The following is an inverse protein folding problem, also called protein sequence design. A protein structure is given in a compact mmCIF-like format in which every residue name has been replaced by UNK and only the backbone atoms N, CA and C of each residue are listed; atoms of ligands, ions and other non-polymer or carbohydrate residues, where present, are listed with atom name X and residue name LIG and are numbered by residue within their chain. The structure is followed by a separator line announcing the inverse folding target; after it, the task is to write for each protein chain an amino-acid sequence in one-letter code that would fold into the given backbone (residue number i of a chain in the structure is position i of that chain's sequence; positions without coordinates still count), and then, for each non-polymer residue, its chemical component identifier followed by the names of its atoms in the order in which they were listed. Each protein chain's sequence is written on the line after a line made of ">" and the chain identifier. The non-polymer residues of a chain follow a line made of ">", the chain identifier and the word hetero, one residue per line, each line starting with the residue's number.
data_IF_760231131465
#
_entry.id   IF_760231131465
#
_cell.length_a   1.000
_cell.length_b   1.000
_cell.length_c   1.000
_cell.angle_alpha   90.00
_cell.angle_beta   90.00
_cell.angle_gamma   90.00
#
_symmetry.space_group_name_H-M   'P 1'
#
loop_
_entity.id
_entity.type
_entity.pdbx_description
1 polymer ?
#
# COMPACT_ATOMS: atom_id res chain seq x y z
N UNK A 1 -3.95 3.75 41.72
CA UNK A 1 -3.58 5.23 40.75
C UNK A 1 -2.93 5.88 42.11
N UNK A 2 -1.67 6.32 42.12
CA UNK A 2 -1.13 6.73 42.96
C UNK A 2 -0.97 8.66 42.82
N UNK A 3 -1.49 9.20 43.37
CA UNK A 3 -1.65 10.67 43.41
C UNK A 3 -0.75 11.83 44.32
N UNK A 4 0.51 12.32 43.79
CA UNK A 4 1.35 13.19 44.72
C UNK A 4 1.10 14.47 44.03
N UNK A 5 0.56 15.20 45.45
CA UNK A 5 -0.09 16.70 45.19
C UNK A 5 1.95 17.02 45.88
N UNK A 6 2.72 17.57 44.79
CA UNK A 6 4.28 17.73 45.29
C UNK A 6 5.15 17.33 43.95
N UNK A 7 6.20 17.31 43.99
CA UNK A 7 7.33 16.84 43.45
C UNK A 7 7.69 15.36 43.76
N UNK A 8 7.73 14.93 42.96
CA UNK A 8 8.32 13.49 43.20
C UNK A 8 9.81 13.37 42.62
N UNK A 9 10.61 12.44 43.76
CA UNK A 9 11.88 11.94 42.99
C UNK A 9 12.31 10.54 43.32
N UNK A 10 12.48 9.89 42.35
CA UNK A 10 12.62 8.65 42.29
C UNK A 10 14.41 7.92 42.17
N UNK A 11 14.92 7.68 43.17
CA UNK A 11 16.24 7.56 44.15
C UNK A 11 16.86 6.53 42.86
N UNK A 12 18.37 6.36 42.22
CA UNK A 12 19.15 5.34 41.91
C UNK A 12 18.70 4.08 42.35
N UNK A 13 18.96 3.09 41.17
CA UNK A 13 18.30 1.46 41.89
C UNK A 13 16.59 1.25 42.34
N UNK A 14 15.94 2.39 42.12
CA UNK A 14 14.32 2.10 42.74
C UNK A 14 13.98 0.94 41.77
N UNK A 15 13.35 0.15 41.92
CA UNK A 15 12.48 -0.97 40.99
C UNK A 15 10.54 -0.32 41.16
N UNK A 16 10.14 -0.18 40.46
CA UNK A 16 8.51 0.24 40.32
C UNK A 16 8.25 -1.47 40.19
N UNK A 17 7.52 -2.00 41.09
CA UNK A 17 6.48 -3.22 41.39
C UNK A 17 4.54 -2.77 40.88
N UNK A 18 4.64 -3.36 40.28
CA UNK A 18 2.96 -3.26 39.83
C UNK A 18 2.05 -4.30 39.81
N UNK A 19 1.34 -4.51 40.29
CA UNK A 19 0.08 -5.76 40.96
C UNK A 19 -0.92 -5.68 39.99
N UNK A 20 -1.64 -6.51 39.30
CA UNK A 20 -3.02 -6.19 38.64
C UNK A 20 -4.31 -6.88 39.59
N UNK A 21 -5.12 -6.03 39.78
CA UNK A 21 -6.12 -6.83 40.36
C UNK A 21 -7.58 -7.25 40.15
N UNK A 22 -6.85 -6.74 38.60
CA UNK A 22 -8.15 -7.31 37.18
C UNK A 22 -8.15 -6.99 35.99
N UNK A 23 -8.73 -7.56 34.99
CA UNK A 23 -8.32 -7.28 33.67
C UNK A 23 -8.01 -5.80 32.75
N UNK A 24 -7.25 -5.71 32.32
CA UNK A 24 -6.62 -4.62 32.08
C UNK A 24 -7.43 -4.39 30.06
N UNK A 25 -7.78 -3.67 30.17
CA UNK A 25 -8.87 -3.50 28.32
C UNK A 25 -7.62 -2.90 27.93
N UNK A 26 -6.84 -4.02 27.00
CA UNK A 26 -6.21 -3.75 25.81
C UNK A 26 -6.38 -2.30 24.65
N UNK A 27 -5.05 -1.60 24.90
CA UNK A 27 -5.09 -0.64 23.72
C UNK A 27 -5.78 0.86 24.70
N UNK A 28 -5.37 0.82 25.98
CA UNK A 28 -6.43 1.87 27.18
C UNK A 28 -5.21 2.26 28.15
N UNK A 29 -4.77 3.77 27.85
CA UNK A 29 -3.54 4.01 28.87
C UNK A 29 -4.95 4.25 30.62
N UNK A 30 -3.62 3.61 31.38
CA UNK A 30 -4.09 3.66 32.86
C UNK A 30 -2.88 4.82 33.49
N UNK A 31 -3.70 5.57 34.02
CA UNK A 31 -2.66 6.53 34.86
C UNK A 31 -2.02 5.78 36.32
N UNK A 32 -0.85 5.16 36.74
CA UNK A 32 -0.27 4.45 37.81
C UNK A 32 0.28 5.28 38.56
N UNK A 33 0.65 6.77 38.31
CA UNK A 33 1.42 7.57 39.14
C UNK A 33 1.08 8.92 38.84
N UNK A 34 0.45 9.90 39.28
CA UNK A 34 0.37 11.40 38.74
C UNK A 34 1.28 12.52 40.32
N UNK A 35 2.16 13.06 39.70
CA UNK A 35 2.49 14.33 40.56
C UNK A 35 2.89 15.39 40.26
N UNK A 36 1.71 16.48 40.92
CA UNK A 36 1.49 17.65 39.90
C UNK A 36 2.37 18.63 40.34
N UNK A 37 4.08 18.36 41.04
CA UNK A 37 5.23 19.04 41.22
C UNK A 37 5.93 18.28 40.24
N UNK A 38 5.35 17.40 39.47
CA UNK A 38 6.67 16.78 38.31
C UNK A 38 7.72 15.68 38.75
N UNK A 39 8.04 14.85 37.98
CA UNK A 39 8.60 14.06 38.34
C UNK A 39 10.10 13.85 38.12
N UNK A 40 10.95 13.23 38.87
CA UNK A 40 12.26 13.56 38.26
C UNK A 40 12.92 11.87 38.48
N UNK A 41 14.13 11.49 38.10
CA UNK A 41 14.78 10.12 37.94
C UNK A 41 14.07 9.24 37.19
N UNK A 42 14.58 7.81 37.31
CA UNK A 42 13.52 7.00 36.47
C UNK A 42 14.07 5.90 37.33
N UNK A 43 12.62 4.45 37.17
CA UNK A 43 12.88 3.36 38.00
C UNK A 43 14.22 2.72 36.77
N UNK A 44 15.22 1.91 37.88
CA UNK A 44 16.10 1.25 37.28
C UNK A 44 15.55 -0.17 36.94
N UNK A 45 14.59 -1.12 37.79
CA UNK A 45 13.59 -1.80 37.26
C UNK A 45 12.15 -1.74 37.10
N UNK A 46 11.56 -2.61 36.26
CA UNK A 46 10.26 -2.73 36.18
C UNK A 46 9.79 -3.99 36.60
N UNK A 47 9.30 -4.50 37.71
CA UNK A 47 8.30 -5.84 37.80
C UNK A 47 6.88 -5.38 37.91
N UNK A 48 6.74 -6.40 36.93
CA UNK A 48 4.85 -6.63 36.54
C UNK A 48 4.94 -8.30 36.16
N UNK A 49 3.60 -8.26 36.79
CA UNK A 49 2.90 -9.32 36.33
C UNK A 49 3.01 -10.00 35.32
N UNK A 50 3.31 -11.43 34.81
CA UNK A 50 3.36 -11.76 33.39
C UNK A 50 2.13 -11.85 32.36
N UNK A 51 0.95 -11.64 33.27
CA UNK A 51 -0.03 -11.50 32.61
C UNK A 51 -1.42 -10.10 32.34
N UNK A 52 0.56 -9.23 33.31
CA UNK A 52 -0.02 -7.81 32.89
C UNK A 52 0.42 -7.21 31.24
N UNK A 53 -0.31 -7.56 30.45
CA UNK A 53 -0.01 -6.99 29.15
C UNK A 53 -0.29 -5.26 29.02
N UNK A 54 1.28 -4.90 28.62
CA UNK A 54 1.00 -3.42 28.56
C UNK A 54 2.81 -2.74 28.58
N UNK A 55 2.87 -1.71 28.55
CA UNK A 55 4.37 -1.02 28.55
C UNK A 55 3.90 -0.08 29.29
N UNK A 56 5.22 0.23 30.33
CA UNK A 56 5.21 1.59 31.48
C UNK A 56 5.63 2.48 30.68
N UNK A 57 5.00 4.05 30.91
CA UNK A 57 5.85 5.50 29.99
C UNK A 57 5.99 5.81 31.28
N UNK A 58 6.85 6.84 31.11
CA UNK A 58 7.34 7.80 32.55
C UNK A 58 7.30 8.97 31.97
N UNK A 59 6.66 9.74 32.84
CA UNK A 59 6.94 11.51 31.86
C UNK A 59 7.25 12.23 33.01
N UNK A 60 7.19 13.21 32.70
CA UNK A 60 7.86 14.57 33.48
C UNK A 60 6.63 14.95 34.43
N UNK A 61 5.45 14.40 34.85
CA UNK A 61 4.22 14.56 35.88
C UNK A 61 3.27 13.09 35.77
N UNK A 62 3.90 12.00 35.14
CA UNK A 62 3.30 11.11 35.70
C UNK A 62 3.59 9.33 35.03
N UNK A 63 3.13 8.98 35.36
CA UNK A 63 3.73 7.03 35.10
C UNK A 63 2.33 6.69 34.64
N UNK A 64 2.12 5.74 33.78
CA UNK A 64 0.99 5.52 32.93
C UNK A 64 1.68 4.02 32.35
N UNK A 65 0.59 2.95 31.92
CA UNK A 65 0.28 1.73 31.68
C UNK A 65 -0.30 1.88 30.56
N UNK A 66 0.68 1.81 29.13
CA UNK A 66 -0.59 1.41 28.12
C UNK A 66 -0.72 0.41 27.56
N UNK A 67 -1.78 -0.01 27.81
CA UNK A 67 -2.50 -1.66 27.56
C UNK A 67 -1.75 -2.24 26.13
N UNK A 68 -1.19 -2.93 25.57
CA UNK A 68 -0.67 -3.61 25.04
C UNK A 68 -1.88 -3.90 23.68
N UNK A 69 -1.95 -3.86 22.20
CA UNK A 69 -2.89 -4.65 21.49
C UNK A 69 -2.54 -6.13 21.73
N UNK A 70 -3.65 -6.91 21.39
CA UNK A 70 -3.42 -8.52 21.41
C UNK A 70 -3.55 -9.21 20.02
N UNK A 71 -2.75 -10.04 19.77
CA UNK A 71 -3.08 -10.62 18.27
C UNK A 71 -3.67 -11.91 19.23
N UNK A 72 -3.92 -12.62 17.70
CA UNK A 72 -5.17 -13.75 18.00
C UNK A 72 -4.76 -14.72 16.99
N UNK A 73 -4.54 -16.01 17.04
CA UNK A 73 -4.30 -17.12 16.28
C UNK A 73 -5.43 -16.96 15.25
N UNK A 74 -6.27 -16.39 14.61
CA UNK A 74 -6.99 -16.35 13.78
C UNK A 74 -6.90 -15.60 12.71
N UNK A 75 -6.22 -14.17 13.13
CA UNK A 75 -5.48 -13.24 12.66
C UNK A 75 -4.54 -13.55 11.53
N UNK A 76 -5.26 -12.43 10.16
CA UNK A 76 -4.20 -12.72 9.50
C UNK A 76 -2.76 -12.49 9.46
N UNK A 77 -1.61 -13.03 8.95
CA UNK A 77 -0.20 -12.14 9.08
C UNK A 77 -0.13 -10.79 8.84
N UNK A 78 -0.78 -10.18 7.88
CA UNK A 78 -0.96 -8.48 7.78
C UNK A 78 -1.10 -8.03 9.33
N UNK A 79 -2.27 -8.44 9.62
CA UNK A 79 -3.10 -7.95 10.97
C UNK A 79 -2.62 -8.33 11.99
N UNK A 80 -1.62 -9.11 12.14
CA UNK A 80 -0.90 -9.58 13.57
C UNK A 80 0.63 -8.27 13.58
N UNK A 81 1.23 -8.52 12.16
CA UNK A 81 1.98 -7.72 11.71
C UNK A 81 1.61 -5.92 12.15
N UNK A 82 0.27 -5.68 11.83
CA UNK A 82 -0.10 -4.37 11.84
C UNK A 82 -0.15 -4.15 13.16
N UNK A 83 -0.84 -5.41 13.99
CA UNK A 83 -0.47 -5.43 15.67
C UNK A 83 0.40 -4.84 16.53
N UNK A 84 1.34 -5.59 15.95
CA UNK A 84 2.82 -5.91 16.15
C UNK A 84 4.04 -4.67 16.01
N UNK A 85 4.02 -3.75 14.83
CA UNK A 85 4.09 -2.31 14.69
C UNK A 85 3.34 -1.62 15.64
N UNK A 86 1.83 -1.38 15.45
CA UNK A 86 1.27 -0.56 16.19
C UNK A 86 1.73 -0.35 17.78
N UNK A 87 2.19 -1.58 18.42
CA UNK A 87 2.54 -1.97 19.74
C UNK A 87 4.04 -1.52 19.96
N UNK A 88 4.68 -1.71 18.79
CA UNK A 88 6.13 -0.98 18.59
C UNK A 88 6.50 0.25 18.36
N UNK A 89 5.28 0.56 17.78
CA UNK A 89 5.63 2.18 17.75
C UNK A 89 4.89 3.16 19.10
N UNK A 90 4.21 2.47 19.14
CA UNK A 90 3.06 3.24 21.18
C UNK A 90 4.50 3.97 21.88
N UNK A 91 5.41 2.20 22.01
CA UNK A 91 6.46 2.24 22.89
C UNK A 91 7.70 3.57 22.59
N UNK A 92 7.30 3.99 21.49
CA UNK A 92 8.30 5.31 21.05
C UNK A 92 7.66 6.38 21.03
N UNK A 93 6.48 6.64 21.26
CA UNK A 93 5.26 7.37 20.97
C UNK A 93 5.54 8.85 22.32
N UNK A 94 5.48 10.21 22.26
CA UNK A 94 5.04 10.45 23.88
C UNK A 94 4.18 11.07 24.41
N UNK A 95 3.56 11.71 25.15
CA UNK A 95 2.38 11.76 25.72
C UNK A 95 1.13 12.48 25.32
N UNK A 96 1.76 13.42 24.78
CA UNK A 96 1.08 14.32 24.00
C UNK A 96 0.68 13.68 22.23
N UNK A 97 1.30 12.46 22.12
CA UNK A 97 1.25 12.03 20.56
C UNK A 97 -0.63 11.85 20.42
N UNK A 98 -0.90 12.38 19.76
CA UNK A 98 -2.51 12.49 19.15
C UNK A 98 -2.59 11.22 18.55
N UNK A 99 -1.85 10.22 18.29
CA UNK A 99 -2.21 8.16 17.90
C UNK A 99 -2.89 8.25 19.67
N UNK A 100 -2.54 8.61 20.71
CA UNK A 100 -3.18 7.64 21.92
C UNK A 100 -4.87 8.20 21.67
N UNK A 101 -5.23 9.29 21.35
CA UNK A 101 -6.23 9.42 20.69
C UNK A 101 -7.43 8.47 19.97
N UNK A 102 -6.14 7.42 19.08
CA UNK A 102 -6.73 6.85 17.69
C UNK A 102 -6.93 5.67 18.75
N UNK A 103 -6.10 4.73 19.68
CA UNK A 103 -6.23 3.42 20.08
C UNK A 103 -7.71 3.09 20.22
N UNK A 104 -8.87 3.98 20.67
CA UNK A 104 -10.32 2.80 20.85
C UNK A 104 -10.83 2.89 19.72
N UNK A 105 -10.20 3.12 18.36
CA UNK A 105 -10.98 2.98 16.93
C UNK A 105 -9.93 1.39 16.71
N UNK A 106 -9.20 1.16 17.05
CA UNK A 106 -8.68 0.12 17.04
C UNK A 106 -8.73 -1.51 17.62
N UNK A 107 -10.08 -1.16 18.36
CA UNK A 107 -10.21 -1.96 19.26
C UNK A 107 -11.92 -2.29 19.18
N UNK A 108 -12.47 -3.34 19.33
CA UNK A 108 -13.85 -4.12 19.30
C UNK A 108 -14.63 -3.39 19.97
N UNK A 109 -15.94 -3.42 21.04
CA UNK A 109 -16.93 -3.31 21.84
C UNK A 109 -16.58 -3.79 22.96
N UNK A 110 -15.93 -5.12 22.71
CA UNK A 110 -15.07 -6.11 24.38
C UNK A 110 -14.25 -5.50 24.28
N UNK A 111 -13.46 -4.79 24.08
CA UNK A 111 -12.02 -4.17 24.19
C UNK A 111 -11.49 -5.21 23.38
N UNK A 112 -11.32 -5.86 22.55
CA UNK A 112 -10.19 -6.42 22.42
C UNK A 112 -9.60 -6.00 21.22
N UNK A 113 -8.54 -6.33 20.62
CA UNK A 113 -7.95 -5.25 19.25
C UNK A 113 -8.70 -6.22 18.30
N UNK A 114 -8.83 -5.08 17.34
CA UNK A 114 -10.10 -4.98 16.08
C UNK A 114 -9.52 -5.74 14.37
N UNK A 115 -9.75 -7.17 14.27
CA UNK A 115 -9.01 -6.82 13.01
C UNK A 115 -9.03 -6.19 11.85
N UNK A 116 -10.20 -5.57 11.86
CA UNK A 116 -10.90 -5.05 11.12
C UNK A 116 -10.09 -3.52 10.79
N UNK A 117 -10.00 -2.88 12.02
CA UNK A 117 -8.77 -1.58 12.37
C UNK A 117 -7.67 -1.80 11.98
N UNK A 118 -7.15 -2.91 12.33
CA UNK A 118 -5.91 -3.17 11.75
C UNK A 118 -5.66 -3.67 10.52
N UNK A 119 -6.49 -4.35 9.71
CA UNK A 119 -5.94 -4.52 8.50
C UNK A 119 -6.03 -3.21 7.65
N UNK A 120 -7.17 -2.27 8.30
CA UNK A 120 -7.24 -0.80 7.52
C UNK A 120 -5.91 0.51 7.78
N UNK A 121 -5.34 0.08 8.54
CA UNK A 121 -3.73 0.88 8.28
C UNK A 121 -2.50 -0.18 7.99
N UNK A 122 -2.68 -1.04 7.57
CA UNK A 122 -2.01 -1.52 6.92
C UNK A 122 -1.42 -0.85 5.69
N UNK A 123 -0.27 -0.88 5.04
CA UNK A 123 0.36 -0.12 3.62
C UNK A 123 -0.36 -0.87 2.17
N UNK A 124 -1.02 -2.15 2.36
CA UNK A 124 -1.14 -2.73 1.45
C UNK A 124 -2.01 -1.93 0.66
N UNK A 125 -2.78 -1.23 0.32
CA UNK A 125 -3.04 -0.10 -0.25
C UNK A 125 -2.44 0.33 -1.54
N UNK A 126 -1.32 0.81 -0.87
CA UNK A 126 0.07 1.11 -1.47
C UNK A 126 0.74 0.43 -2.43
N UNK A 127 0.94 -0.66 -1.45
CA UNK A 127 1.47 -1.95 -2.48
C UNK A 127 0.82 -2.12 -3.38
N UNK A 128 -0.40 -2.60 -3.28
CA UNK A 128 -1.48 -2.94 -4.15
C UNK A 128 -1.35 -2.11 -5.77
N UNK A 129 -1.34 -0.87 -5.36
CA UNK A 129 -1.08 0.17 -6.06
C UNK A 129 0.03 0.12 -7.64
N UNK A 130 1.10 -0.53 -6.79
CA UNK A 130 2.27 -1.27 -8.17
C UNK A 130 2.21 -1.69 -8.86
N UNK A 131 0.75 -2.39 -8.65
CA UNK A 131 0.41 -3.33 -9.68
C UNK A 131 -0.26 -2.59 -11.07
N UNK A 132 -0.50 -1.46 -10.69
CA UNK A 132 -1.24 -0.95 -11.84
C UNK A 132 -0.55 -0.50 -12.77
N UNK A 133 0.96 -0.72 -12.49
CA UNK A 133 2.05 -0.24 -13.61
C UNK A 133 2.60 -1.21 -14.12
N UNK A 134 2.86 -2.75 -13.25
CA UNK A 134 2.13 -3.76 -14.52
C UNK A 134 1.02 -4.54 -15.46
N UNK A 135 -0.75 -3.61 -15.11
CA UNK A 135 -1.09 -4.17 -15.43
C UNK A 135 -1.21 -3.38 -16.80
N UNK A 136 -1.07 -1.85 -16.75
CA UNK A 136 -0.89 -1.13 -17.87
C UNK A 136 0.32 -1.24 -18.70
N UNK A 137 1.76 -2.05 -18.53
CA UNK A 137 2.58 -2.25 -18.60
C UNK A 137 2.31 -3.49 -20.15
N UNK A 138 1.48 -4.21 -19.32
CA UNK A 138 1.04 -5.38 -20.42
C UNK A 138 -0.21 -5.47 -21.39
N UNK A 139 -0.88 -4.39 -20.96
CA UNK A 139 -2.30 -3.38 -21.81
C UNK A 139 -1.24 -2.77 -23.10
N UNK A 140 -0.51 -1.87 -22.66
CA UNK A 140 0.65 -1.12 -23.57
C UNK A 140 1.00 -2.07 -25.13
N UNK A 141 1.67 -3.27 -24.05
CA UNK A 141 2.49 -4.47 -24.58
C UNK A 141 1.96 -4.92 -26.04
N UNK A 142 0.58 -5.40 -25.28
CA UNK A 142 -0.46 -5.63 -26.06
C UNK A 142 -1.08 -4.66 -27.31
N UNK A 143 -1.21 -3.38 -26.72
CA UNK A 143 -1.50 -2.79 -27.94
C UNK A 143 -0.26 -2.06 -29.06
N UNK A 144 0.62 -1.92 -28.53
CA UNK A 144 1.90 -2.01 -29.54
C UNK A 144 2.23 -3.67 -29.96
N UNK A 145 1.84 -4.60 -29.95
CA UNK A 145 1.75 -5.44 -30.83
C UNK A 145 0.81 -5.71 -31.61
N UNK A 146 0.00 -5.19 -31.58
CA UNK A 146 -1.65 -4.65 -32.36
C UNK A 146 -1.27 -4.13 -33.97
N UNK A 147 -2.29 -4.70 -34.70
CA UNK A 147 -2.12 -4.22 -35.82
C UNK A 147 -2.26 -2.87 -36.24
N UNK A 148 -2.88 -2.20 -35.72
CA UNK A 148 -3.19 -0.53 -35.63
C UNK A 148 -1.41 -0.31 -35.69
N UNK A 149 -0.52 -0.55 -35.05
CA UNK A 149 0.64 -0.24 -35.43
C UNK A 149 1.41 -0.17 -36.37
N UNK A 150 0.78 -1.63 -37.24
CA UNK A 150 1.39 -2.11 -38.26
C UNK A 150 0.91 -1.51 -39.75
N UNK A 151 1.51 -1.43 -40.68
CA UNK A 151 1.44 -0.42 -42.18
C UNK A 151 1.08 -1.52 -42.93
N UNK A 152 0.42 -1.50 -44.05
CA UNK A 152 -0.27 -2.51 -45.41
C UNK A 152 0.60 -2.25 -46.54
N UNK A 153 1.47 -1.14 -46.26
CA UNK A 153 2.35 -0.42 -47.57
C UNK A 153 3.06 -1.21 -47.84
N UNK A 154 2.96 -1.18 -49.32
CA UNK A 154 3.72 -2.21 -50.08
C UNK A 154 5.57 -1.05 -50.28
N UNK A 155 5.50 0.24 -50.33
CA UNK A 155 6.15 0.85 -50.54
C UNK A 155 6.62 1.51 -48.86
N UNK A 156 8.15 1.71 -47.90
CA UNK A 156 8.26 2.33 -47.02
C UNK A 156 7.34 4.13 -47.35
N UNK A 157 6.76 4.51 -46.19
CA UNK A 157 6.27 5.85 -46.23
C UNK A 157 5.71 5.90 -45.18
N UNK A 158 5.52 7.24 -44.48
CA UNK A 158 4.37 7.59 -42.98
C UNK A 158 3.41 7.05 -42.90
N UNK A 159 3.16 6.34 -41.88
CA UNK A 159 1.75 6.22 -41.76
C UNK A 159 1.41 6.56 -40.16
N UNK A 160 0.09 6.75 -39.73
CA UNK A 160 -0.27 7.23 -38.43
C UNK A 160 -1.17 6.57 -37.89
N UNK A 161 -1.67 6.34 -36.95
CA UNK A 161 -2.69 5.39 -36.15
C UNK A 161 -2.99 6.22 -34.56
N UNK A 162 -4.34 5.69 -34.48
CA UNK A 162 -4.94 5.75 -33.09
C UNK A 162 -5.76 4.47 -32.59
N UNK A 163 -5.93 4.09 -31.36
CA UNK A 163 -6.50 3.25 -30.79
C UNK A 163 -6.84 3.66 -29.41
N UNK A 164 -7.95 3.07 -29.10
CA UNK A 164 -8.56 3.21 -27.48
C UNK A 164 -8.09 1.75 -26.88
N UNK A 165 -8.07 2.01 -25.54
CA UNK A 165 -7.57 0.63 -24.73
C UNK A 165 -8.82 0.92 -23.79
N UNK A 166 -9.25 -0.37 -23.18
CA UNK A 166 -9.93 -0.88 -21.91
C UNK A 166 -9.12 -2.09 -21.40
N UNK A 167 -9.05 -1.85 -19.96
CA UNK A 167 -8.90 -3.00 -19.24
C UNK A 167 -9.01 -3.49 -18.11
N UNK A 168 -9.54 -5.12 -17.73
CA UNK A 168 -10.10 -5.03 -16.85
C UNK A 168 -9.10 -6.33 -15.62
N UNK A 169 -8.91 -6.23 -14.68
CA UNK A 169 -7.74 -7.14 -13.95
C UNK A 169 -8.21 -7.61 -12.52
N UNK A 170 -8.01 -8.58 -12.05
CA UNK A 170 -8.16 -9.26 -10.71
C UNK A 170 -6.75 -9.60 -10.14
N UNK A 171 -6.49 -9.30 -9.49
CA UNK A 171 -5.15 -9.38 -8.53
C UNK A 171 -6.04 -10.62 -7.19
N UNK A 172 -5.73 -11.97 -7.52
CA UNK A 172 -5.36 -12.59 -6.80
C UNK A 172 -5.55 -12.60 -4.77
N UNK A 173 -6.50 -13.10 -4.03
CA UNK A 173 -5.86 -12.54 -2.78
C UNK A 173 -4.82 -13.81 -2.16
N UNK A 174 -4.14 -13.77 -1.35
CA UNK A 174 -3.22 -14.92 -0.71
C UNK A 174 -3.38 -14.83 0.58
N UNK A 175 -3.95 -15.65 1.18
CA UNK A 175 -3.97 -16.46 2.69
C UNK A 175 -2.94 -16.64 3.67
N UNK A 176 -2.01 -17.36 2.77
CA UNK A 176 -0.68 -17.45 3.91
C UNK A 176 0.06 -15.79 4.32
N UNK A 177 -0.21 -15.46 3.29
CA UNK A 177 0.54 -14.01 3.22
C UNK A 177 -0.37 -12.68 3.90
N UNK A 178 -1.85 -13.43 4.06
CA UNK A 178 -2.95 -12.61 4.17
C UNK A 178 -3.04 -11.04 3.29
N UNK A 179 -2.70 -11.37 2.04
CA UNK A 179 -3.08 -10.08 1.18
C UNK A 179 -4.52 -10.45 0.47
N UNK A 180 -5.02 -9.12 0.60
CA UNK A 180 -6.75 -9.20 0.04
C UNK A 180 -6.69 -8.87 -1.65
N UNK A 181 -7.62 -9.57 -2.44
CA UNK A 181 -8.01 -9.70 -3.87
C UNK A 181 -7.96 -8.02 -3.90
N UNK A 182 -7.71 -7.30 -5.45
CA UNK A 182 -7.83 -6.52 -6.05
C UNK A 182 -8.50 -6.17 -7.17
N UNK A 183 -9.61 -5.39 -7.34
CA UNK A 183 -9.75 -5.39 -8.41
C UNK A 183 -9.60 -3.98 -9.48
N UNK A 184 -8.27 -3.98 -10.94
CA UNK A 184 -8.01 -3.41 -11.53
C UNK A 184 -9.06 -2.92 -12.73
N UNK A 185 -9.44 -1.69 -12.83
CA UNK A 185 -9.98 -1.77 -14.17
C UNK A 185 -9.56 -0.54 -14.98
N UNK A 186 -9.24 -0.27 -15.72
CA UNK A 186 -8.66 0.86 -16.78
C UNK A 186 -9.04 1.19 -18.25
N UNK A 187 -9.12 2.10 -18.32
CA UNK A 187 -9.43 2.50 -20.48
C UNK A 187 -7.63 4.01 -20.65
N UNK A 188 -7.67 3.85 -21.81
CA UNK A 188 -7.36 4.86 -22.22
C UNK A 188 -7.14 5.59 -24.30
N UNK A 189 -6.07 5.99 -24.30
CA UNK A 189 -6.36 6.49 -25.61
C UNK A 189 -4.85 6.36 -25.98
N UNK A 190 -4.28 5.89 -27.12
CA UNK A 190 -3.21 6.45 -27.84
C UNK A 190 -2.74 6.40 -29.09
N UNK A 191 -2.04 7.23 -29.56
CA UNK A 191 -2.07 8.38 -30.92
C UNK A 191 -0.33 7.75 -31.31
N UNK A 192 -0.22 7.88 -32.58
CA UNK A 192 1.72 7.58 -32.84
C UNK A 192 1.50 8.02 -34.50
N UNK A 193 2.82 8.14 -34.63
CA UNK A 193 3.56 8.40 -36.09
C UNK A 193 4.62 7.05 -36.05
N UNK A 194 4.58 6.53 -37.76
CA UNK A 194 5.98 5.98 -37.91
C UNK A 194 6.14 6.10 -38.74
N UNK A 195 6.74 5.41 -39.89
CA UNK A 195 7.59 4.86 -41.02
C UNK A 195 8.14 3.88 -41.04
N UNK A 196 7.89 3.07 -42.61
CA UNK A 196 8.08 1.39 -42.98
C UNK A 196 6.88 1.12 -44.01
N UNK A 197 6.76 0.18 -44.03
CA UNK A 197 6.46 -0.83 -45.46
C UNK A 197 6.08 -1.95 -44.75
N UNK A 198 5.46 -2.77 -45.05
CA UNK A 198 4.80 -4.10 -44.69
C UNK A 198 5.35 -5.43 -44.44
N UNK A 199 7.38 -4.75 -44.51
CA UNK A 199 8.34 -5.77 -44.06
C UNK A 199 9.00 -5.33 -43.13
N UNK A 200 9.04 -3.99 -42.68
CA UNK A 200 9.56 -3.13 -42.06
C UNK A 200 8.63 -1.73 -41.30
N UNK A 201 9.34 -1.81 -40.26
CA UNK A 201 8.35 -0.19 -39.60
C UNK A 201 8.69 0.14 -38.12
N UNK A 202 9.25 1.23 -38.20
CA UNK A 202 9.48 2.22 -36.94
C UNK A 202 8.55 3.11 -36.31
N UNK A 203 7.87 3.05 -35.27
CA UNK A 203 7.03 4.42 -34.51
C UNK A 203 7.04 4.83 -33.60
N UNK A 204 6.84 5.68 -32.90
CA UNK A 204 6.49 6.27 -32.07
C UNK A 204 5.01 6.42 -31.33
N UNK A 205 4.83 6.92 -30.11
CA UNK A 205 3.62 6.70 -29.64
C UNK A 205 3.62 7.65 -28.30
N UNK A 206 2.23 8.03 -28.17
CA UNK A 206 1.91 8.54 -26.65
C UNK A 206 0.93 8.49 -26.36
N UNK A 207 -0.16 8.83 -25.36
CA UNK A 207 -1.35 8.96 -24.99
C UNK A 207 -1.28 8.61 -23.22
N UNK A 208 -2.26 8.70 -23.16
CA UNK A 208 -3.23 8.84 -22.07
C UNK A 208 -3.96 7.28 -21.34
N UNK A 209 -3.47 7.41 -20.11
CA UNK A 209 -4.11 5.94 -19.20
C UNK A 209 -5.21 6.58 -18.00
N UNK A 210 -6.29 6.26 -17.76
CA UNK A 210 -7.13 6.26 -16.30
C UNK A 210 -7.27 4.95 -15.77
N UNK A 211 -6.96 4.55 -14.92
CA UNK A 211 -7.21 3.63 -13.97
C UNK A 211 -7.50 3.51 -12.34
N UNK A 212 -8.23 2.84 -11.97
CA UNK A 212 -8.64 2.74 -11.02
C UNK A 212 -8.43 1.38 -10.54
N UNK A 213 -8.18 1.02 -8.84
CA UNK A 213 -8.21 -0.35 -8.53
C UNK A 213 -9.09 -0.38 -7.10
N UNK A 214 -9.31 -1.07 -6.48
CA UNK A 214 -10.18 -1.20 -5.19
C UNK A 214 -9.74 -2.64 -4.86
N UNK A 215 -9.73 -2.35 -3.20
CA UNK A 215 -9.14 -3.38 -2.12
C UNK A 215 -10.87 -3.64 -1.28
N UNK A 216 -11.64 -4.36 -1.91
CA UNK A 216 -12.95 -3.83 -0.96
C UNK A 216 -12.66 -4.76 0.68
N UNK A 217 -12.38 -5.49 0.84
CA UNK A 217 -11.65 -5.87 2.15
C UNK A 217 -10.81 -4.86 3.28
N UNK A 218 -10.21 -3.63 2.62
CA UNK A 218 -9.92 -2.57 3.04
C UNK A 218 -10.71 -1.95 3.31
N UNK A 219 -11.60 -1.17 2.26
CA UNK A 219 -12.55 0.20 2.17
C UNK A 219 -11.34 0.59 1.18
N UNK A 220 -10.78 1.04 0.46
CA UNK A 220 -9.33 1.12 -0.18
C UNK A 220 -9.95 1.00 -1.39
N UNK A 221 -9.59 2.47 -2.52
CA UNK A 221 -9.64 2.58 -3.72
C UNK A 221 -8.11 3.68 -4.24
N UNK A 222 -7.87 2.89 -5.12
CA UNK A 222 -6.58 3.90 -6.01
C UNK A 222 -6.60 4.48 -7.40
N UNK A 223 -6.88 5.46 -7.31
CA UNK A 223 -7.18 6.19 -8.91
C UNK A 223 -6.06 6.51 -9.25
N UNK A 224 -5.03 6.29 -10.52
CA UNK A 224 -4.00 6.84 -11.31
C UNK A 224 -4.56 7.02 -12.56
N UNK A 225 -3.85 8.42 -12.75
CA UNK A 225 -4.15 9.20 -14.11
C UNK A 225 -2.72 9.41 -14.64
N UNK A 226 -2.41 8.65 -16.03
CA UNK A 226 -0.93 9.34 -16.39
C UNK A 226 -0.78 9.46 -18.25
N UNK A 227 0.25 10.10 -18.23
CA UNK A 227 0.70 9.69 -19.64
C UNK A 227 1.50 8.48 -20.11
N UNK A 228 1.76 8.10 -21.24
CA UNK A 228 2.31 6.61 -21.72
C UNK A 228 3.34 7.52 -22.97
N UNK A 229 4.44 7.10 -23.52
CA UNK A 229 5.23 7.28 -24.43
C UNK A 229 5.81 6.21 -24.56
N UNK A 230 6.07 5.95 -26.01
CA UNK A 230 7.23 4.53 -26.30
C UNK A 230 7.67 4.89 -27.88
N UNK A 231 8.52 3.81 -28.35
CA UNK A 231 8.52 3.60 -29.50
C UNK A 231 8.60 1.79 -29.70
N UNK A 232 7.95 1.73 -30.62
CA UNK A 232 7.59 0.48 -31.41
C UNK A 232 8.80 -0.02 -32.75
N UNK A 233 9.44 -1.19 -33.12
CA UNK A 233 9.73 -1.85 -34.42
C UNK A 233 8.95 -2.84 -34.59
N UNK A 234 8.75 -3.00 -35.80
CA UNK A 234 8.63 -4.86 -36.34
C UNK A 234 9.19 -4.63 -37.34
N UNK A 235 9.61 -6.46 -37.23
CA UNK A 235 10.17 -6.73 -38.87
C UNK A 235 9.47 -8.14 -39.46
N UNK A 236 9.26 -8.42 -40.68
CA UNK A 236 8.28 -9.23 -41.21
C UNK A 236 9.83 -9.96 -42.16
N UNK A 237 9.99 -11.43 -41.91
CA UNK A 237 10.75 -12.02 -43.29
C UNK A 237 9.57 -12.59 -44.57
N UNK A 238 10.33 -12.75 -45.24
CA UNK A 238 9.55 -13.19 -46.26
C UNK A 238 9.18 -15.00 -45.72
N UNK A 239 10.00 -15.70 -45.02
CA UNK A 239 9.76 -16.87 -44.84
C UNK A 239 8.61 -17.22 -43.65
N UNK A 240 7.67 -16.22 -43.30
CA UNK A 240 6.68 -15.87 -42.73
C UNK A 240 6.93 -15.55 -40.93
N UNK A 241 8.41 -15.84 -40.94
CA UNK A 241 8.60 -15.30 -39.30
C UNK A 241 8.75 -13.58 -39.19
N UNK A 242 7.92 -13.15 -37.96
CA UNK A 242 8.31 -11.47 -37.40
C UNK A 242 8.90 -11.65 -36.48
N UNK A 243 9.46 -10.13 -36.03
CA UNK A 243 10.04 -10.05 -34.81
C UNK A 243 9.27 -8.40 -34.64
N UNK A 244 8.94 -8.30 -33.21
CA UNK A 244 8.63 -6.80 -32.83
C UNK A 244 9.19 -6.59 -31.52
N UNK A 245 9.77 -5.33 -31.36
CA UNK A 245 10.05 -4.62 -30.05
C UNK A 245 9.42 -3.16 -29.57
N UNK A 246 9.54 -3.18 -28.52
CA UNK A 246 9.17 -1.81 -28.06
C UNK A 246 9.78 -1.47 -26.87
N UNK A 247 9.39 -0.41 -26.66
CA UNK A 247 10.45 0.31 -25.29
C UNK A 247 9.17 1.27 -24.83
N UNK A 248 8.64 1.31 -23.96
CA UNK A 248 7.46 2.18 -23.01
C UNK A 248 7.84 2.24 -22.01
N UNK A 249 7.69 3.98 -21.98
CA UNK A 249 7.93 4.59 -20.28
C UNK A 249 5.82 5.11 -19.84
N UNK A 250 5.73 4.87 -19.06
CA UNK A 250 4.70 5.10 -17.97
C UNK A 250 4.30 5.96 -16.85
N UNK A 251 4.08 7.05 -16.69
CA UNK A 251 4.23 8.43 -15.87
C UNK A 251 2.78 8.91 -14.76
N UNK A 252 2.95 8.26 -14.31
CA UNK A 252 0.58 8.15 -13.46
C UNK A 252 1.34 8.75 -12.40
N UNK A 253 0.43 9.88 -11.86
CA UNK A 253 -0.19 10.40 -10.49
C UNK A 253 -1.26 9.15 -9.74
N UNK A 254 -1.08 9.01 -8.65
CA UNK A 254 -1.62 8.46 -8.06
C UNK A 254 -2.26 8.80 -6.45
N UNK A 255 -3.60 8.49 -6.78
CA UNK A 255 -4.57 8.97 -5.42
C UNK A 255 -4.88 7.55 -4.63
N UNK A 256 -4.41 7.19 -3.57
CA UNK A 256 -5.24 6.18 -2.61
C UNK A 256 -6.00 6.74 -1.66
N UNK A 257 -6.93 6.50 -1.63
CA UNK A 257 -8.00 6.46 -0.52
C UNK A 257 -8.73 5.36 0.42
N UNK A 258 -8.46 5.96 1.52
CA UNK A 258 -8.55 4.55 2.56
C UNK A 258 -9.79 4.89 3.91
N UNK A 259 -11.28 4.07 3.83
CA UNK A 259 -11.10 4.36 5.02
C UNK A 259 -10.09 3.88 6.28
N UNK A 260 -10.39 4.86 7.46
CA UNK A 260 -9.49 4.82 8.91
C UNK A 260 -10.56 4.45 9.62
N UNK A 261 -9.88 3.42 10.72
CA UNK A 261 -10.66 3.47 11.81
C UNK A 261 -11.15 4.27 12.71
N UNK A 262 -13.03 4.27 12.85
CA UNK A 262 -13.26 5.39 13.61
C UNK A 262 -13.00 6.71 13.17
N UNK A 263 -12.75 7.26 11.85
CA UNK A 263 -12.77 8.06 11.09
C UNK A 263 -13.80 8.36 10.31
N UNK A 264 -14.57 9.95 10.56
CA UNK A 264 -15.69 9.82 9.93
C UNK A 264 -15.41 10.14 8.24
N UNK A 265 -13.98 11.13 7.73
CA UNK A 265 -13.95 10.92 6.57
C UNK A 265 -12.42 10.36 6.44
N UNK A 266 -12.28 9.26 5.14
CA UNK A 266 -11.72 8.51 4.43
C UNK A 266 -10.18 9.63 4.20
N UNK A 267 -9.11 8.86 4.53
CA UNK A 267 -7.44 9.72 4.50
C UNK A 267 -7.16 9.60 3.18
N UNK A 268 -6.60 9.93 2.44
CA UNK A 268 -5.98 9.98 0.97
C UNK A 268 -4.67 10.55 1.08
N UNK A 269 -3.27 9.22 0.33
CA UNK A 269 -2.45 9.72 -0.23
C UNK A 269 -2.28 10.05 -1.74
N UNK A 270 -1.12 10.79 -2.36
CA UNK A 270 -0.27 11.06 -3.04
C UNK A 270 0.78 11.07 -3.94
N UNK A 271 0.68 9.93 -4.98
CA UNK A 271 2.29 9.69 -4.93
C UNK A 271 2.25 9.49 -6.35
N UNK A 272 3.77 9.24 -6.83
CA UNK A 272 3.79 8.91 -8.17
C UNK A 272 4.12 7.71 -8.85
N UNK A 273 3.70 6.78 -10.18
CA UNK A 273 4.03 5.41 -10.44
C UNK A 273 4.47 6.05 -11.94
N UNK A 274 5.86 5.32 -11.82
CA UNK A 274 6.67 5.49 -12.83
C UNK A 274 7.04 3.92 -13.32
N UNK A 275 6.92 3.45 -14.52
CA UNK A 275 7.62 2.54 -15.19
C UNK A 275 8.04 2.57 -16.60
N UNK A 276 9.05 1.65 -16.42
CA UNK A 276 9.54 1.48 -17.98
C UNK A 276 9.85 0.14 -18.29
N UNK A 277 9.13 -0.38 -19.19
CA UNK A 277 8.51 -1.44 -19.89
C UNK A 277 9.46 -1.49 -21.29
N UNK A 278 10.01 -2.91 -21.24
CA UNK A 278 10.58 -3.72 -22.66
C UNK A 278 9.95 -4.70 -23.21
N UNK A 279 9.87 -4.91 -23.99
CA UNK A 279 8.94 -5.82 -25.15
C UNK A 279 9.93 -6.49 -25.68
N UNK A 280 9.81 -7.78 -26.07
CA UNK A 280 10.18 -8.45 -27.20
C UNK A 280 9.19 -9.83 -27.85
N UNK A 281 9.14 -9.47 -28.58
CA UNK A 281 7.97 -10.80 -29.01
C UNK A 281 8.42 -11.32 -30.60
N UNK A 282 8.46 -13.00 -31.27
CA UNK A 282 8.79 -13.73 -32.47
C UNK A 282 7.18 -13.72 -32.29
N UNK A 283 7.06 -14.15 -33.99
CA UNK A 283 6.11 -14.48 -34.09
C UNK A 283 5.92 -15.23 -35.35
N UNK A 284 5.37 -16.02 -35.78
CA UNK A 284 4.90 -16.92 -37.63
C UNK A 284 3.74 -16.89 -38.02
N UNK A 285 3.87 -16.67 -39.15
CA UNK A 285 2.11 -16.71 -39.61
C UNK A 285 2.78 -17.77 -40.93
N UNK A 286 1.76 -19.02 -40.20
CA UNK A 286 1.26 -20.05 -41.25
C UNK A 286 0.22 -19.73 -42.30
N UNK A 287 0.70 -20.00 -43.90
CA UNK A 287 -0.67 -20.09 -44.43
C UNK A 287 -1.94 -21.03 -44.16
N UNK A 288 -2.78 -20.92 -43.89
CA UNK A 288 -4.08 -22.29 -43.43
C UNK A 288 -4.50 -22.37 -44.84
N UNK A 289 -4.23 -23.36 -45.45
CA UNK A 289 -4.83 -24.85 -46.66
C UNK A 289 -6.22 -24.11 -46.58
#
# INVERSE_FOLDING_TARGET
>A
KLVVNGAMTIGSGSTLQIVSSGAIRPGTSYDLIVASGGISGSYASVQKPSDLFGFIVQRADRIQLLGQFLGDARFSPQVARSVDYANATLVKQPATSTLFAALPSLLTASGVSDPRGFAQVTPEAYASATQIGVDNALGLTQAARGPAFATNRTEAGPFTFAQTLGQWHTLGADRAQGTSAAQTRGYGFLGGVGYGDQQWMIGAFGGWLDTRQSIAPLAASTRADGVVAGVHGRYSMPNGFGFGASIIYDGAQARTTRALPGAATPAFGRYDLHSLTSDISVHYTAEMA
#
